data_IF_518156940726
#
_entry.id   IF_518156940726
#
_cell.length_a   1.000
_cell.length_b   1.000
_cell.length_c   1.000
_cell.angle_alpha   90.00
_cell.angle_beta   90.00
_cell.angle_gamma   90.00
#
_symmetry.space_group_name_H-M   'P 1'
#
loop_
_entity.id
_entity.type
_entity.pdbx_description
1 polymer ?
#
# COMPACT_ATOMS: atom_id res chain seq x y z
N UNK A 1 10.79 43.74 54.97
CA UNK A 1 10.87 43.24 53.41
C UNK A 1 10.91 42.05 53.15
N UNK A 2 10.44 40.89 52.86
CA UNK A 2 10.07 40.00 52.80
C UNK A 2 10.33 39.04 51.45
N UNK A 3 11.41 38.96 50.58
CA UNK A 3 11.41 38.29 48.95
C UNK A 3 11.00 36.78 49.32
N UNK A 4 10.32 36.51 48.68
CA UNK A 4 9.18 35.74 48.13
C UNK A 4 10.23 34.79 47.34
N UNK A 5 11.15 33.68 47.38
CA UNK A 5 11.20 33.00 45.98
C UNK A 5 10.35 32.38 45.43
N UNK A 6 9.91 32.68 43.98
CA UNK A 6 8.81 31.92 43.63
C UNK A 6 10.07 30.73 42.81
N UNK A 7 9.81 29.49 43.61
CA UNK A 7 10.47 28.31 43.33
C UNK A 7 9.43 27.68 41.97
N UNK A 8 9.76 27.66 40.62
CA UNK A 8 9.16 27.12 39.00
C UNK A 8 9.09 25.59 39.47
N UNK A 9 8.25 24.63 39.25
CA UNK A 9 7.83 23.31 39.40
C UNK A 9 8.87 22.82 38.33
N UNK A 10 9.64 22.02 38.74
CA UNK A 10 10.63 21.04 37.45
C UNK A 10 9.67 20.00 37.26
N UNK A 11 9.04 20.39 36.15
CA UNK A 11 8.06 19.07 35.76
C UNK A 11 8.83 18.23 34.28
N UNK A 12 10.00 17.60 34.63
CA UNK A 12 10.67 16.79 33.74
C UNK A 12 10.03 15.25 33.52
N UNK A 13 9.05 15.13 34.17
CA UNK A 13 8.37 14.00 34.44
C UNK A 13 6.63 13.93 33.40
N UNK A 14 6.71 14.75 33.35
CA UNK A 14 5.43 15.33 32.33
C UNK A 14 5.69 14.68 30.96
N UNK A 15 7.23 15.21 29.93
CA UNK A 15 7.31 15.22 29.16
C UNK A 15 7.32 13.76 28.56
N UNK A 16 8.05 12.42 29.65
CA UNK A 16 8.58 11.47 29.65
C UNK A 16 7.05 10.05 28.78
N UNK A 17 6.08 11.02 29.55
CA UNK A 17 4.49 10.45 29.37
C UNK A 17 3.90 10.32 28.12
N UNK A 18 4.24 11.80 27.32
CA UNK A 18 3.92 11.82 26.09
C UNK A 18 4.49 10.96 24.93
N UNK A 19 5.35 10.63 24.93
CA UNK A 19 6.38 10.58 24.20
C UNK A 19 6.09 9.04 23.14
N UNK A 20 5.41 8.03 24.56
CA UNK A 20 5.01 6.65 23.76
C UNK A 20 3.67 6.82 23.00
N UNK A 21 2.72 7.85 23.66
CA UNK A 21 1.73 8.01 22.87
C UNK A 21 1.96 8.77 22.16
N UNK A 22 2.44 9.28 21.17
CA UNK A 22 2.90 9.74 20.07
C UNK A 22 3.35 8.94 19.21
N UNK A 23 4.33 7.77 19.26
CA UNK A 23 4.51 6.51 18.46
C UNK A 23 3.76 5.99 18.04
N UNK A 24 2.38 5.41 19.28
CA UNK A 24 1.49 4.88 18.67
C UNK A 24 0.12 5.36 17.92
N UNK A 25 0.20 6.34 18.07
CA UNK A 25 -0.65 7.38 17.28
C UNK A 25 0.25 7.63 15.80
N UNK A 26 1.11 7.91 15.29
CA UNK A 26 1.97 7.40 13.71
C UNK A 26 1.76 6.19 13.77
N UNK A 27 2.35 4.93 14.15
CA UNK A 27 2.08 3.64 13.75
C UNK A 27 0.47 3.37 13.55
N UNK A 28 -0.68 3.93 14.24
CA UNK A 28 -2.00 3.94 13.87
C UNK A 28 -2.39 4.74 12.76
N UNK A 29 -1.83 5.85 12.41
CA UNK A 29 -2.03 6.54 11.06
C UNK A 29 -1.33 5.64 9.91
N UNK A 30 -0.22 5.30 10.09
CA UNK A 30 0.24 4.36 9.06
C UNK A 30 -0.21 3.01 8.57
N UNK A 31 -1.33 2.16 9.52
CA UNK A 31 -2.15 1.48 9.66
C UNK A 31 -2.91 1.92 8.39
N UNK A 32 -3.69 2.89 9.02
CA UNK A 32 -4.92 3.67 8.78
C UNK A 32 -4.95 4.20 6.86
N UNK A 33 -3.44 4.08 6.82
CA UNK A 33 -3.15 4.73 5.57
C UNK A 33 -2.90 3.39 4.85
N UNK A 34 -2.44 2.36 5.18
CA UNK A 34 -2.45 1.14 4.26
C UNK A 34 -3.55 0.57 3.85
N UNK A 35 -4.57 0.47 5.18
CA UNK A 35 -5.99 0.06 4.80
C UNK A 35 -6.61 1.00 3.51
N UNK A 36 -6.59 1.84 3.58
CA UNK A 36 -6.59 3.42 2.47
C UNK A 36 -6.46 2.94 1.30
N UNK A 37 -5.17 2.99 1.33
CA UNK A 37 -3.97 2.87 -0.10
C UNK A 37 -4.88 1.36 -0.29
N UNK A 38 -4.80 -0.17 -0.07
CA UNK A 38 -5.51 -1.20 -0.53
C UNK A 38 -6.87 -0.73 -0.81
N UNK A 39 -7.84 -0.22 -0.20
CA UNK A 39 -9.15 0.81 -1.10
C UNK A 39 -9.26 0.89 -1.82
N UNK A 40 -8.63 2.11 -2.37
CA UNK A 40 -8.03 3.11 -3.52
C UNK A 40 -7.65 1.71 -4.52
N UNK A 41 -6.72 1.21 -4.50
CA UNK A 41 -6.29 0.25 -5.33
C UNK A 41 -7.46 -1.06 -5.95
N UNK A 42 -7.87 -1.30 -4.95
CA UNK A 42 -9.54 -1.92 -5.65
C UNK A 42 -10.16 -1.52 -6.03
N UNK A 43 -10.69 -0.33 -6.01
CA UNK A 43 -11.70 0.89 -6.79
C UNK A 43 -10.47 0.67 -7.96
N UNK A 44 -9.35 1.06 -8.46
CA UNK A 44 -9.15 1.51 -8.97
C UNK A 44 -8.88 -0.16 -10.29
N UNK A 45 -8.19 -0.95 -9.76
CA UNK A 45 -8.80 -2.29 -10.64
C UNK A 45 -10.38 -2.35 -10.78
N UNK A 46 -10.97 -2.21 -10.16
CA UNK A 46 -12.60 -2.30 -10.68
C UNK A 46 -13.34 -1.32 -11.56
N UNK A 47 -13.02 -0.09 -11.43
CA UNK A 47 -12.78 0.63 -12.57
C UNK A 47 -12.33 0.41 -14.08
N UNK A 48 -10.75 -0.33 -14.11
CA UNK A 48 -10.24 -0.99 -15.22
C UNK A 48 -11.24 -2.66 -15.67
N UNK A 49 -12.35 -2.93 -15.19
CA UNK A 49 -12.80 -3.63 -15.46
C UNK A 49 -12.66 -5.58 -14.85
N UNK A 50 -11.17 -5.04 -13.83
CA UNK A 50 -11.13 -6.30 -12.83
C UNK A 50 -12.42 -6.39 -12.07
N UNK A 51 -12.09 -8.28 -11.73
CA UNK A 51 -12.84 -8.43 -10.35
C UNK A 51 -12.26 -8.45 -9.66
N UNK A 52 -12.78 -8.28 -8.45
CA UNK A 52 -11.37 -8.28 -7.35
C UNK A 52 -11.85 -9.31 -6.23
N UNK A 53 -11.07 -10.06 -5.47
CA UNK A 53 -11.08 -10.52 -4.18
C UNK A 53 -10.19 -10.45 -3.23
N UNK A 54 -10.74 -10.09 -2.11
CA UNK A 54 -9.98 -9.83 -0.65
C UNK A 54 -9.25 -11.49 -0.54
N UNK A 55 -8.02 -11.54 -0.17
CA UNK A 55 -7.61 -13.09 -0.17
C UNK A 55 -6.78 -12.91 1.38
N UNK A 56 -6.62 -11.81 2.10
CA UNK A 56 -6.22 -11.49 3.22
C UNK A 56 -6.57 -12.40 4.85
N UNK A 57 -5.91 -12.30 5.50
CA UNK A 57 -6.30 -13.39 6.84
C UNK A 57 -7.69 -12.74 7.35
N UNK A 58 -8.42 -11.89 6.80
CA UNK A 58 -9.62 -11.42 7.28
C UNK A 58 -10.79 -12.18 6.09
N UNK A 59 -10.42 -12.57 4.83
CA UNK A 59 -11.00 -13.31 4.12
C UNK A 59 -11.33 -14.46 4.51
N UNK A 60 -12.37 -14.72 5.08
CA UNK A 60 -12.43 -16.54 5.08
C UNK A 60 -12.79 -17.11 3.96
N UNK A 61 -11.72 -17.43 3.32
CA UNK A 61 -11.85 -18.30 2.18
C UNK A 61 -12.27 -19.99 2.43
N UNK A 62 -13.55 -20.05 1.98
CA UNK A 62 -13.45 -21.73 2.12
C UNK A 62 -12.76 -22.69 1.60
N UNK A 63 -12.23 -23.77 2.78
CA UNK A 63 -11.37 -24.44 2.50
C UNK A 63 -10.17 -24.73 1.25
N UNK A 64 -10.68 -24.32 0.51
CA UNK A 64 -10.06 -24.66 -0.99
C UNK A 64 -8.97 -23.74 -1.12
N UNK A 65 -8.13 -23.01 -0.30
CA UNK A 65 -6.64 -23.17 -0.25
C UNK A 65 -6.47 -23.52 0.91
N UNK A 66 -6.05 -24.87 1.50
CA UNK A 66 -5.14 -24.38 2.68
C UNK A 66 -3.51 -24.38 2.36
N UNK A 67 -3.61 -23.07 2.47
CA UNK A 67 -2.56 -22.47 2.49
C UNK A 67 -1.32 -23.06 3.73
N UNK A 68 -0.75 -23.61 3.58
CA UNK A 68 0.21 -23.85 5.26
C UNK A 68 0.72 -22.64 5.85
N UNK A 69 1.04 -22.78 7.26
CA UNK A 69 1.33 -21.81 7.73
C UNK A 69 2.42 -20.68 7.81
N UNK A 70 3.01 -20.98 6.48
CA UNK A 70 4.18 -20.15 5.65
C UNK A 70 3.53 -19.82 4.47
N UNK A 71 2.58 -19.83 4.26
CA UNK A 71 2.19 -19.43 2.78
C UNK A 71 1.98 -17.67 2.80
N UNK A 72 2.41 -17.35 1.85
CA UNK A 72 2.42 -15.61 1.95
C UNK A 72 1.34 -15.57 0.82
N UNK A 73 0.38 -14.73 1.19
CA UNK A 73 -1.08 -14.21 1.18
C UNK A 73 -1.25 -12.62 0.51
N UNK A 74 -1.43 -12.71 -0.49
CA UNK A 74 -1.88 -10.96 -0.90
C UNK A 74 -2.61 -10.75 -0.73
N UNK A 75 -2.97 -9.17 -0.46
CA UNK A 75 -4.25 -8.49 -0.49
C UNK A 75 -5.42 -9.09 -1.26
N UNK A 76 -5.18 -9.30 -2.75
CA UNK A 76 -5.82 -9.11 -3.69
C UNK A 76 -5.67 -10.75 -4.33
N UNK A 77 -6.84 -10.72 -5.32
CA UNK A 77 -6.62 -11.54 -6.27
C UNK A 77 -7.93 -11.00 -7.40
N UNK A 78 -6.96 -10.13 -8.52
CA UNK A 78 -7.62 -9.61 -9.26
C UNK A 78 -7.60 -10.34 -10.54
N UNK A 79 -9.23 -10.37 -11.43
CA UNK A 79 -9.04 -11.46 -12.54
C UNK A 79 -10.11 -10.34 -13.39
N UNK A 80 -9.81 -11.03 -14.81
CA UNK A 80 -10.56 -10.21 -15.84
C UNK A 80 -10.25 -11.22 -16.84
N UNK A 81 -11.82 -11.46 -17.81
CA UNK A 81 -12.01 -12.13 -19.39
C UNK A 81 -10.93 -11.48 -19.94
N UNK A 82 -10.07 -12.30 -21.00
CA UNK A 82 -9.65 -12.13 -21.77
C UNK A 82 -10.37 -12.29 -23.03
N UNK A 83 -10.31 -11.45 -23.64
CA UNK A 83 -10.86 -11.43 -25.11
C UNK A 83 -10.22 -12.20 -25.86
N UNK A 84 -10.63 -12.98 -26.04
CA UNK A 84 -10.15 -13.44 -27.77
C UNK A 84 -10.70 -13.68 -29.01
N UNK A 85 -9.90 -12.83 -29.69
CA UNK A 85 -10.60 -12.19 -31.07
C UNK A 85 -10.08 -13.33 -32.22
N UNK A 86 -9.97 -13.90 -31.58
CA UNK A 86 -9.55 -14.99 -33.11
C UNK A 86 -9.97 -16.92 -33.12
N UNK A 87 -10.76 -16.85 -32.15
CA UNK A 87 -11.03 -18.43 -32.51
C UNK A 87 -12.72 -19.00 -32.11
N UNK A 88 -13.30 -19.70 -33.30
CA UNK A 88 -14.73 -20.11 -32.74
C UNK A 88 -14.41 -21.04 -31.49
N UNK A 89 -13.89 -21.23 -31.00
CA UNK A 89 -14.14 -22.31 -29.36
C UNK A 89 -14.23 -21.17 -28.26
N UNK A 90 -15.27 -21.75 -27.90
CA UNK A 90 -15.27 -21.21 -26.40
C UNK A 90 -14.99 -21.41 -25.16
N UNK A 91 -13.83 -21.43 -25.48
CA UNK A 91 -12.81 -21.21 -24.03
C UNK A 91 -12.13 -19.89 -23.63
N UNK A 92 -13.05 -19.73 -22.49
CA UNK A 92 -12.57 -18.23 -21.77
C UNK A 92 -11.72 -18.33 -21.10
N UNK A 93 -10.92 -17.88 -21.29
CA UNK A 93 -9.56 -17.19 -20.54
C UNK A 93 -9.34 -16.22 -19.24
N UNK A 94 -9.11 -16.14 -18.66
CA UNK A 94 -8.92 -15.74 -17.33
C UNK A 94 -7.52 -14.92 -17.08
N UNK A 95 -7.15 -13.74 -16.96
CA UNK A 95 -6.27 -13.29 -16.49
C UNK A 95 -6.23 -13.28 -14.99
N UNK A 96 -5.45 -13.67 -14.41
CA UNK A 96 -5.44 -13.08 -12.36
C UNK A 96 -4.13 -13.34 -12.17
N UNK A 97 -3.91 -11.99 -11.84
CA UNK A 97 -3.15 -11.48 -10.56
C UNK A 97 -2.73 -11.37 -8.92
N UNK A 98 -2.06 -11.78 -8.70
CA UNK A 98 -2.20 -11.44 -7.36
C UNK A 98 -1.31 -10.28 -6.93
N UNK A 99 -1.87 -9.71 -6.05
CA UNK A 99 -1.67 -7.95 -6.04
C UNK A 99 -1.69 -7.47 -4.17
N UNK A 100 -0.48 -7.91 -4.02
CA UNK A 100 -0.30 -6.92 -2.52
C UNK A 100 -0.13 -5.44 -2.66
N UNK A 101 -0.53 -4.88 -1.47
CA UNK A 101 -0.51 -3.70 -1.51
C UNK A 101 0.43 -2.64 -0.27
N UNK A 102 1.37 -1.76 -0.91
CA UNK A 102 2.07 -1.39 0.14
C UNK A 102 2.17 0.03 0.51
N UNK A 103 1.51 0.70 1.33
CA UNK A 103 1.68 1.88 1.63
C UNK A 103 3.45 2.27 2.56
N UNK A 104 3.79 3.75 1.61
CA UNK A 104 5.14 3.69 1.87
C UNK A 104 5.47 4.89 1.55
N UNK A 105 5.40 6.18 2.75
CA UNK A 105 5.79 7.68 2.78
C UNK A 105 7.09 7.64 1.97
N UNK A 106 8.25 6.56 2.39
CA UNK A 106 9.65 6.85 1.44
C UNK A 106 9.71 5.39 0.62
N UNK A 107 9.09 5.87 -0.78
CA UNK A 107 9.42 4.43 -1.51
C UNK A 107 10.50 3.78 -1.78
N UNK A 108 11.21 4.92 -2.02
CA UNK A 108 12.95 4.26 -2.59
C UNK A 108 13.63 3.22 -1.50
N UNK A 109 13.62 3.62 -0.62
CA UNK A 109 13.86 2.46 0.62
C UNK A 109 13.34 1.15 0.28
N UNK A 110 11.78 0.95 0.25
CA UNK A 110 10.94 -0.11 0.05
C UNK A 110 11.52 -0.68 -0.98
N UNK A 111 11.91 -0.06 -1.81
CA UNK A 111 12.60 -0.40 -3.40
C UNK A 111 13.68 -1.08 -3.19
N UNK A 112 14.76 -1.07 -2.48
CA UNK A 112 15.94 -1.10 -2.44
C UNK A 112 16.10 -2.55 -1.46
N UNK A 113 15.27 -2.21 -0.03
CA UNK A 113 15.68 -3.40 1.08
C UNK A 113 14.51 -4.31 0.70
N UNK A 114 13.42 -4.11 1.10
CA UNK A 114 12.01 -4.62 1.27
C UNK A 114 11.42 -5.44 0.24
N UNK A 115 11.39 -4.93 -1.28
CA UNK A 115 10.91 -5.37 -2.37
C UNK A 115 10.92 -6.54 -2.63
N UNK A 116 12.47 -6.81 -2.44
CA UNK A 116 13.60 -8.23 -2.61
C UNK A 116 12.55 -9.59 -2.42
N UNK A 117 12.91 -9.10 -1.08
CA UNK A 117 12.19 -10.09 -0.33
C UNK A 117 10.51 -10.77 0.03
N UNK A 118 9.89 -9.47 -0.32
CA UNK A 118 8.55 -9.78 -0.75
C UNK A 118 7.75 -10.88 -1.93
N UNK A 119 9.13 -10.15 -3.25
CA UNK A 119 9.19 -11.20 -4.42
C UNK A 119 9.39 -12.83 -4.14
N UNK A 120 10.59 -12.83 -3.27
CA UNK A 120 11.21 -14.12 -2.86
C UNK A 120 10.15 -14.94 -1.99
N UNK A 121 8.94 -14.33 -1.23
CA UNK A 121 8.40 -15.19 -0.53
C UNK A 121 7.22 -15.04 -1.40
N UNK A 122 6.76 -14.07 -1.74
CA UNK A 122 5.61 -14.71 -2.76
C UNK A 122 5.83 -15.53 -4.28
N UNK A 123 6.66 -14.97 -4.85
CA UNK A 123 7.07 -15.84 -5.81
C UNK A 123 6.34 -17.35 -6.26
N UNK A 124 7.15 -17.70 -5.51
CA UNK A 124 6.75 -19.04 -5.26
C UNK A 124 5.36 -20.06 -5.80
N UNK A 125 4.71 -18.95 -4.56
CA UNK A 125 3.13 -19.19 -4.65
C UNK A 125 2.43 -18.76 -5.24
N UNK A 126 2.37 -17.63 -6.30
CA UNK A 126 1.86 -16.97 -7.02
C UNK A 126 2.54 -16.21 -8.28
N UNK A 127 2.55 -16.86 -9.37
CA UNK A 127 3.05 -16.85 -10.70
C UNK A 127 2.76 -15.43 -11.33
N UNK A 128 1.62 -15.04 -11.24
CA UNK A 128 1.40 -13.99 -11.44
C UNK A 128 1.03 -12.95 -10.11
N UNK A 129 2.20 -12.39 -9.69
CA UNK A 129 2.09 -11.57 -8.59
C UNK A 129 2.93 -10.13 -8.83
N UNK A 130 2.45 -8.99 -8.47
CA UNK A 130 2.70 -8.03 -7.99
C UNK A 130 2.67 -7.26 -6.99
N UNK A 131 3.51 -6.48 -6.63
CA UNK A 131 2.93 -5.19 -5.60
C UNK A 131 2.57 -3.61 -6.19
N UNK A 132 1.64 -3.01 -5.33
CA UNK A 132 1.02 -1.77 -5.94
C UNK A 132 1.84 -0.91 -4.60
N UNK A 133 2.80 -0.71 -4.82
CA UNK A 133 3.13 0.65 -4.27
C UNK A 133 2.33 2.20 -3.47
N UNK A 134 1.83 2.25 -2.61
CA UNK A 134 1.03 3.45 -2.36
C UNK A 134 1.91 4.30 -1.92
N UNK A 135 1.84 5.83 -2.27
CA UNK A 135 2.71 6.82 -2.11
C UNK A 135 1.92 8.20 -1.55
N UNK A 136 1.91 9.06 -0.91
CA UNK A 136 2.05 10.09 -1.02
C UNK A 136 2.29 11.11 -1.65
N UNK A 137 3.78 10.85 -1.48
CA UNK A 137 4.83 11.61 -2.65
C UNK A 137 5.59 11.17 -3.47
N UNK A 138 4.78 10.86 -4.73
CA UNK A 138 5.46 9.94 -6.05
C UNK A 138 6.79 11.14 -6.43
N UNK A 139 7.84 10.38 -6.86
CA UNK A 139 8.11 11.22 -7.76
C UNK A 139 8.22 11.91 -9.41
N UNK A 140 8.49 12.82 -9.85
CA UNK A 140 8.59 13.30 -10.79
C UNK A 140 7.39 13.11 -11.90
N UNK A 141 5.67 13.47 -11.40
CA UNK A 141 4.96 13.19 -12.55
C UNK A 141 4.23 11.90 -12.64
N UNK A 142 4.54 11.01 -11.57
CA UNK A 142 4.02 9.47 -11.29
C UNK A 142 3.06 9.74 -10.40
N UNK A 143 1.39 8.82 -10.83
CA UNK A 143 0.65 8.97 -9.98
C UNK A 143 1.54 8.36 -8.52
N UNK A 144 0.10 8.53 -7.57
CA UNK A 144 0.34 7.78 -6.16
C UNK A 144 0.38 6.45 -6.49
N UNK A 145 0.04 5.49 -7.09
CA UNK A 145 0.21 4.32 -7.56
C UNK A 145 0.85 3.22 -8.46
N UNK A 146 1.92 3.01 -7.57
CA UNK A 146 3.09 2.11 -8.63
C UNK A 146 3.25 0.99 -8.62
N UNK A 147 3.18 0.22 -9.67
CA UNK A 147 3.39 -1.28 -9.79
C UNK A 147 4.79 -1.90 -9.79
N UNK A 148 4.96 -2.65 -9.20
CA UNK A 148 6.16 -3.31 -9.08
C UNK A 148 6.22 -4.78 -9.63
N UNK A 149 6.71 -5.23 -9.94
CA UNK A 149 6.48 -6.98 -10.73
C UNK A 149 8.25 -7.15 -10.66
N UNK A 150 8.41 -8.70 -10.48
CA UNK A 150 9.87 -9.02 -11.41
C UNK A 150 9.78 -9.22 -12.46
N UNK A 151 10.87 -9.20 -12.53
CA UNK A 151 11.78 -9.59 -14.34
C UNK A 151 12.18 -10.87 -14.40
N UNK A 152 12.28 -11.65 -15.44
CA UNK A 152 12.96 -12.52 -15.73
C UNK A 152 14.42 -12.80 -15.23
N UNK A 153 14.91 -11.60 -15.06
CA UNK A 153 16.24 -11.80 -14.38
C UNK A 153 16.56 -11.42 -13.07
N UNK A 154 15.05 -11.44 -12.54
CA UNK A 154 14.61 -11.56 -10.63
C UNK A 154 14.96 -9.62 -10.15
N UNK A 155 14.83 -9.05 -11.26
CA UNK A 155 14.94 -7.59 -10.86
C UNK A 155 13.53 -6.64 -10.65
N UNK A 156 13.83 -6.08 -9.53
CA UNK A 156 11.97 -5.06 -9.65
C UNK A 156 12.11 -4.02 -10.67
N UNK A 157 11.12 -3.84 -11.02
CA UNK A 157 10.49 -2.78 -12.12
C UNK A 157 9.74 -2.47 -11.42
N UNK A 158 9.88 -1.22 -11.77
CA UNK A 158 8.76 0.11 -11.13
C UNK A 158 7.95 0.94 -11.91
N UNK A 159 6.54 0.71 -12.32
CA UNK A 159 5.91 1.52 -13.10
C UNK A 159 4.93 1.96 -13.08
N UNK A 160 4.06 3.25 -13.23
CA UNK A 160 3.20 3.27 -13.09
C UNK A 160 2.05 2.52 -13.17
N UNK A 161 0.93 2.69 -12.60
CA UNK A 161 -0.63 2.12 -12.65
C UNK A 161 -0.79 1.77 -13.71
N UNK A 162 -0.69 3.25 -14.45
CA UNK A 162 -1.84 3.64 -15.94
C UNK A 162 -0.64 2.83 -16.96
N UNK A 163 0.53 2.21 -16.75
CA UNK A 163 1.55 1.84 -17.37
C UNK A 163 1.80 0.81 -17.18
N UNK A 164 1.49 0.13 -16.21
CA UNK A 164 1.67 -1.16 -16.01
C UNK A 164 0.54 -2.52 -16.51
N UNK A 165 -0.10 -2.46 -18.07
CA UNK A 165 -0.97 -3.37 -17.87
C UNK A 165 -2.52 -3.65 -17.51
N UNK A 166 -2.96 -2.60 -16.53
CA UNK A 166 -3.91 -2.90 -15.52
C UNK A 166 -5.14 -2.24 -16.65
N UNK A 167 -5.09 -1.23 -17.27
CA UNK A 167 -5.87 -0.57 -18.05
C UNK A 167 -6.34 0.41 -17.90
N UNK A 168 -5.81 1.10 -16.73
CA UNK A 168 -6.01 2.01 -15.96
C UNK A 168 -5.98 3.28 -16.79
N UNK A 169 -6.82 4.10 -16.79
CA UNK A 169 -6.34 5.62 -17.63
C UNK A 169 -5.46 6.47 -17.08
N UNK A 170 -4.82 7.32 -17.69
CA UNK A 170 -3.89 7.69 -16.67
C UNK A 170 -4.63 9.05 -15.93
N UNK A 171 -5.67 9.45 -16.51
CA UNK A 171 -6.18 10.65 -15.89
C UNK A 171 -7.39 9.99 -14.85
N UNK A 172 -7.57 8.75 -14.71
CA UNK A 172 -8.29 8.33 -13.41
C UNK A 172 -7.15 8.04 -12.47
N UNK A 173 -6.03 7.47 -12.71
CA UNK A 173 -5.00 7.20 -11.84
C UNK A 173 -4.60 8.85 -11.12
N UNK A 174 -4.27 9.82 -11.87
CA UNK A 174 -4.30 11.19 -11.27
C UNK A 174 -5.35 11.76 -10.59
N UNK A 175 -6.48 11.41 -10.68
CA UNK A 175 -7.83 11.78 -10.54
C UNK A 175 -7.94 10.50 -8.72
N UNK A 176 -7.70 9.81 -8.68
CA UNK A 176 -7.02 8.74 -7.16
C UNK A 176 -6.40 9.22 -6.54
N UNK A 177 -4.85 9.76 -7.36
CA UNK A 177 -3.93 10.62 -6.82
C UNK A 177 -4.26 11.92 -6.27
N UNK A 178 -4.72 12.52 -6.35
CA UNK A 178 -5.47 13.92 -5.86
C UNK A 178 -6.29 13.31 -4.83
N UNK A 179 -6.80 12.64 -4.65
CA UNK A 179 -8.15 12.39 -3.72
C UNK A 179 -7.05 11.61 -2.40
N UNK A 180 -6.40 10.68 -2.47
CA UNK A 180 -5.36 10.06 -1.68
C UNK A 180 -4.82 11.03 -1.11
N UNK A 181 -3.92 12.03 -1.63
CA UNK A 181 -3.21 13.03 -1.19
C UNK A 181 -4.05 13.68 -0.22
N UNK A 182 -5.76 14.11 -0.64
CA UNK A 182 -5.65 15.07 0.32
C UNK A 182 -6.61 14.45 1.41
N UNK A 183 -6.83 12.72 1.24
CA UNK A 183 -7.33 11.85 2.63
C UNK A 183 -5.85 12.09 3.70
N UNK A 184 -4.91 11.72 2.91
CA UNK A 184 -3.71 11.33 3.88
C UNK A 184 -3.30 12.88 4.18
N UNK A 185 -3.25 13.88 3.79
CA UNK A 185 -3.17 15.28 4.01
C UNK A 185 -3.90 15.39 5.50
N UNK A 186 -5.05 15.44 5.38
CA UNK A 186 -6.41 15.57 6.60
C UNK A 186 -5.83 14.74 7.91
N UNK A 187 -5.40 13.05 7.69
CA UNK A 187 -4.77 12.25 8.77
C UNK A 187 -4.09 12.39 9.33
N UNK A 188 -2.77 13.39 8.27
CA UNK A 188 -1.71 13.81 8.89
C UNK A 188 -1.69 15.22 10.04
N UNK A 189 -2.78 16.06 9.32
CA UNK A 189 -3.39 16.93 10.29
C UNK A 189 -3.64 17.09 11.92
N UNK A 190 -4.03 15.69 11.93
CA UNK A 190 -4.40 15.34 13.20
C UNK A 190 -4.11 14.84 14.43
N UNK A 191 -2.53 14.66 13.51
CA UNK A 191 -1.31 14.13 14.63
C UNK A 191 -0.62 15.57 14.81
N UNK A 192 -0.51 15.14 15.83
CA UNK A 192 0.69 16.63 16.82
C UNK A 192 1.70 16.53 15.78
N UNK A 193 2.57 17.68 15.13
CA UNK A 193 4.11 17.77 15.01
C UNK A 193 4.98 17.13 15.50
N UNK A 194 5.57 16.10 15.98
CA UNK A 194 6.82 15.99 16.62
C UNK A 194 7.91 17.52 16.75
N UNK A 195 8.06 17.74 17.73
CA UNK A 195 8.69 18.84 18.22
C UNK A 195 10.17 18.59 18.05
N UNK A 196 10.31 19.33 16.71
CA UNK A 196 12.07 19.20 16.02
C UNK A 196 12.74 20.03 17.38
N UNK A 197 12.98 19.24 18.30
CA UNK A 197 14.08 19.69 19.45
C UNK A 197 15.03 19.66 18.48
N UNK A 198 15.86 21.24 18.48
CA UNK A 198 17.17 22.22 18.51
C UNK A 198 17.89 20.83 19.22
#
# INVERSE_FOLDING_TARGET
MFHRRIVAPKDRDSLKRVTPAIGHLTDLVNHLKGRIGEAFVEALLRRANYSVSRVGREAHLPSLIKAGPTTYMPDFLAWREERNSGSSGSTQLFSIVAVEVKYRRQPERFLTDEAPKVFDEAGDHWPNFCVVLVTDNPEGGCSCFQVLRRDQTRRVECTDIANAGFDVYSTTAAMFSLLLKQVFHSLNEGVPAEGIGN
#
